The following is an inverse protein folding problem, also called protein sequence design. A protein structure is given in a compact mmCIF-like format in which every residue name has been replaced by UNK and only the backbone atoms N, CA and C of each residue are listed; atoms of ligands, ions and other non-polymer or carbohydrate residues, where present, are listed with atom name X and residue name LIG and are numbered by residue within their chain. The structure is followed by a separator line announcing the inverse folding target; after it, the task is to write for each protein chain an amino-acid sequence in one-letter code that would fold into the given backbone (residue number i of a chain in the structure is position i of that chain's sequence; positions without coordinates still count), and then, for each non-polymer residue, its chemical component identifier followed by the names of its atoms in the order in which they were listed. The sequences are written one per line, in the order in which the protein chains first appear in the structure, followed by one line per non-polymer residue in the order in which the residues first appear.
data_IF_934443246390
#
_entry.id   IF_934443246390
#
_cell.length_a   1.000
_cell.length_b   1.000
_cell.length_c   1.000
_cell.angle_alpha   90.00
_cell.angle_beta   90.00
_cell.angle_gamma   90.00
#
_symmetry.space_group_name_H-M   'P 1'
#
loop_
_entity.id
_entity.type
_entity.pdbx_description
1 polymer ?
#
# COMPACT_ATOMS: atom_id res chain seq x y z
N UNK A 1 -16.12 -4.42 -6.79
CA UNK A 1 -16.17 -4.07 -5.54
C UNK A 1 -15.32 -3.14 -4.50
N UNK A 2 -15.98 -2.48 -3.40
CA UNK A 2 -14.99 -1.38 -2.74
C UNK A 2 -15.01 -2.28 -1.71
N UNK A 3 -15.24 -3.47 -1.24
CA UNK A 3 -15.03 -4.38 0.02
C UNK A 3 -13.44 -4.49 -0.40
N UNK A 4 -12.16 -4.26 0.30
CA UNK A 4 -11.30 -5.52 0.06
C UNK A 4 -10.89 -6.54 0.39
N UNK A 5 -11.69 -7.07 1.88
CA UNK A 5 -11.38 -8.38 2.58
C UNK A 5 -12.37 -9.03 1.47
N UNK A 6 -13.64 -8.74 0.54
CA UNK A 6 -14.02 -9.52 -0.62
C UNK A 6 -13.42 -9.73 -1.79
N UNK A 7 -12.50 -8.49 -2.56
CA UNK A 7 -11.65 -8.72 -2.98
C UNK A 7 -10.34 -9.56 -2.66
N UNK A 8 -9.85 -9.30 -1.35
CA UNK A 8 -8.56 -9.88 -1.05
C UNK A 8 -8.61 -11.34 -0.86
N UNK A 9 -9.96 -12.05 -0.25
CA UNK A 9 -9.72 -13.24 -0.37
C UNK A 9 -10.78 -14.17 -1.25
N UNK A 10 -10.96 -13.55 -2.13
CA UNK A 10 -12.21 -14.23 -3.19
C UNK A 10 -11.55 -13.95 -5.13
N UNK A 11 -10.52 -12.83 -5.16
CA UNK A 11 -10.07 -13.36 -6.78
C UNK A 11 -8.33 -13.54 -6.39
N UNK A 12 -8.85 -14.24 -7.70
CA UNK A 12 -7.20 -14.73 -8.06
C UNK A 12 -6.43 -13.45 -9.01
N UNK A 13 -6.54 -12.24 -9.18
CA UNK A 13 -6.64 -11.20 -9.15
C UNK A 13 -7.23 -9.84 -9.14
N UNK A 14 -6.31 -8.75 -9.08
CA UNK A 14 -7.12 -7.88 -8.36
C UNK A 14 -6.46 -6.22 -9.33
N UNK A 15 -7.56 -5.92 -10.09
CA UNK A 15 -7.26 -4.55 -10.46
C UNK A 15 -7.09 -3.00 -9.50
N UNK A 16 -6.07 -2.69 -9.12
CA UNK A 16 -6.56 -1.35 -8.08
C UNK A 16 -6.60 -0.29 -9.22
N UNK A 17 -7.81 0.81 -8.86
CA UNK A 17 -8.43 1.64 -10.12
C UNK A 17 -8.19 2.94 -9.13
N UNK A 18 -7.59 3.87 -9.39
CA UNK A 18 -7.86 5.09 -8.82
C UNK A 18 -8.08 6.00 -9.84
N UNK A 19 -8.96 7.40 -9.49
CA UNK A 19 -8.80 8.42 -10.80
C UNK A 19 -9.50 8.01 -12.31
N UNK A 20 -9.79 6.55 -12.39
CA UNK A 20 -9.95 5.85 -13.52
C UNK A 20 -8.79 5.46 -14.11
N UNK A 21 -7.52 5.72 -13.77
CA UNK A 21 -6.06 5.18 -13.93
C UNK A 21 -6.04 4.05 -12.89
N UNK A 22 -5.48 2.46 -13.93
CA UNK A 22 -5.05 1.59 -12.87
C UNK A 22 -3.72 1.54 -12.66
N UNK A 23 -3.68 1.72 -11.24
CA UNK A 23 -2.44 2.08 -10.22
C UNK A 23 -1.74 0.57 -10.25
N UNK A 24 -2.42 -0.57 -9.70
CA UNK A 24 -1.14 -1.88 -10.10
C UNK A 24 -2.61 -2.69 -10.42
N UNK A 25 -2.17 -4.29 -10.92
CA UNK A 25 -2.85 -5.26 -11.13
C UNK A 25 -1.54 -6.01 -10.79
N UNK A 26 -2.34 -7.22 -9.97
CA UNK A 26 -1.64 -8.56 -9.04
C UNK A 26 -2.42 -9.55 -8.02
N UNK A 27 -1.85 -10.32 -8.03
CA UNK A 27 -2.94 -11.38 -6.79
C UNK A 27 -2.89 -10.74 -5.39
N UNK A 28 -3.43 -11.10 -4.70
CA UNK A 28 -4.04 -10.13 -3.17
C UNK A 28 -3.00 -10.29 -2.37
N UNK A 29 -1.53 -11.11 -2.43
CA UNK A 29 -0.64 -11.00 -1.76
C UNK A 29 0.18 -9.85 -2.00
N UNK A 30 0.47 -10.00 -3.67
CA UNK A 30 1.19 -8.87 -4.13
C UNK A 30 1.20 -7.67 -4.32
N UNK A 31 0.03 -7.12 -4.46
CA UNK A 31 -0.68 -6.23 -4.00
C UNK A 31 0.02 -5.44 -2.33
N UNK A 32 -0.18 -6.71 -1.84
CA UNK A 32 -0.49 -6.48 0.17
C UNK A 32 1.48 -6.20 -0.34
N UNK A 33 2.18 -7.03 0.06
CA UNK A 33 3.51 -7.21 0.01
C UNK A 33 4.34 -6.08 -0.92
N UNK A 34 4.39 -5.82 -2.19
CA UNK A 34 4.64 -5.33 -2.77
C UNK A 34 3.98 -4.09 -3.68
N UNK A 35 2.78 -2.65 -2.97
CA UNK A 35 2.27 -2.31 -3.58
C UNK A 35 3.29 -1.36 -4.62
N UNK A 36 2.93 -1.13 -5.48
CA UNK A 36 3.40 0.14 -6.77
C UNK A 36 3.79 1.63 -6.13
N UNK A 37 2.60 1.26 -5.43
CA UNK A 37 2.95 3.22 -4.82
C UNK A 37 1.88 3.33 -3.60
N UNK A 38 2.34 4.54 -2.95
CA UNK A 38 1.73 4.95 -1.47
C UNK A 38 0.08 4.56 -1.60
N UNK A 39 -0.58 5.09 -2.79
CA UNK A 39 -1.88 4.65 -2.94
C UNK A 39 -2.51 3.47 -2.54
N UNK A 40 -1.58 2.44 -3.17
CA UNK A 40 -2.04 0.77 -3.10
C UNK A 40 -1.82 0.82 -1.68
N UNK A 41 -0.48 1.16 -1.07
CA UNK A 41 -0.09 0.69 0.08
C UNK A 41 -1.07 1.02 1.06
N UNK A 42 -1.92 2.08 0.99
CA UNK A 42 -2.62 2.36 1.96
C UNK A 42 -4.21 2.30 1.68
N UNK A 43 -4.19 2.11 0.41
CA UNK A 43 -5.46 1.17 0.25
C UNK A 43 -5.87 -0.41 0.00
N UNK A 44 -4.89 -1.42 0.37
CA UNK A 44 -4.58 -2.30 0.50
C UNK A 44 -4.28 -2.47 2.17
N UNK A 45 -5.16 -3.54 2.55
CA UNK A 45 -4.92 -3.91 3.92
C UNK A 45 -5.83 -3.28 5.24
N UNK A 46 -6.56 -3.90 6.10
CA UNK A 46 -6.95 -3.59 7.37
C UNK A 46 -6.68 -3.84 8.48
N UNK A 47 -6.33 -3.02 9.25
CA UNK A 47 -5.61 -1.78 9.03
C UNK A 47 -4.37 -1.89 7.94
N UNK A 48 -4.84 0.11 7.30
CA UNK A 48 -3.77 0.15 6.43
C UNK A 48 -2.50 0.06 6.90
N UNK A 49 -1.45 0.09 5.67
CA UNK A 49 -0.16 0.49 6.08
C UNK A 49 0.34 1.66 6.86
N UNK A 50 1.02 1.73 7.93
CA UNK A 50 1.49 2.68 8.30
C UNK A 50 2.65 4.09 7.63
N UNK A 51 2.49 5.28 7.50
CA UNK A 51 3.11 5.88 6.45
C UNK A 51 4.03 7.28 7.46
N UNK A 52 5.46 7.09 7.71
CA UNK A 52 6.03 7.82 8.80
C UNK A 52 6.98 8.46 8.14
N UNK A 53 6.50 10.22 7.90
CA UNK A 53 7.46 11.06 7.05
C UNK A 53 8.59 11.54 7.58
N UNK A 54 9.56 11.81 6.89
CA UNK A 54 10.93 11.80 7.79
C UNK A 54 12.36 12.00 6.72
N UNK A 55 13.41 12.22 6.84
CA UNK A 55 14.16 12.34 6.13
C UNK A 55 15.67 11.50 6.40
N UNK A 56 16.94 11.21 5.26
CA UNK A 56 17.76 10.57 5.43
C UNK A 56 18.81 11.81 5.75
N UNK A 57 19.76 11.22 6.77
CA UNK A 57 20.54 11.99 7.78
C UNK A 57 21.73 11.14 7.65
N UNK A 58 22.94 11.11 6.78
CA UNK A 58 24.17 10.09 7.49
C UNK A 58 24.15 8.53 7.32
N UNK A 59 23.17 8.49 5.96
CA UNK A 59 22.17 7.33 5.81
C UNK A 59 21.50 6.80 7.16
N UNK A 60 20.84 7.59 7.73
CA UNK A 60 20.11 7.17 8.68
C UNK A 60 18.68 7.82 8.43
N UNK A 61 17.23 6.96 8.89
CA UNK A 61 16.18 7.43 8.85
C UNK A 61 15.81 8.44 9.61
N UNK A 62 15.17 9.65 9.97
CA UNK A 62 14.89 10.19 10.71
C UNK A 62 13.53 10.88 11.10
N UNK A 63 13.00 10.65 11.46
CA UNK A 63 11.10 11.34 11.32
C UNK A 63 11.41 12.15 12.37
N UNK A 64 10.07 13.29 12.44
CA UNK A 64 9.92 14.06 13.84
C UNK A 64 9.77 13.56 15.20
N UNK A 65 9.54 12.72 14.96
CA UNK A 65 8.76 11.18 16.25
C UNK A 65 10.16 10.88 17.16
N UNK A 66 11.07 11.02 16.16
CA UNK A 66 12.58 10.07 17.22
C UNK A 66 12.51 8.48 16.86
N UNK A 67 11.78 8.11 16.00
CA UNK A 67 12.43 6.93 15.28
C UNK A 67 13.62 6.99 14.21
N UNK A 68 14.75 6.26 14.93
CA UNK A 68 15.62 6.51 13.64
C UNK A 68 15.98 4.54 13.39
#
# INVERSE_FOLDING_TARGET
THDQIEAMTMADKIVVLHDGLVEQIGAPLDLYDRPANLFVAGFIGSPAMNFIHGHIEEGIFRSAGGLT
#
